data_IF_484294102261
#
_entry.id   IF_484294102261
#
_cell.length_a   1.000
_cell.length_b   1.000
_cell.length_c   1.000
_cell.angle_alpha   90.00
_cell.angle_beta   90.00
_cell.angle_gamma   90.00
#
_symmetry.space_group_name_H-M   'P 1'
#
loop_
_entity.id
_entity.type
_entity.pdbx_description
1 polymer ?
#
# COMPACT_ATOMS: atom_id res chain seq x y z
N UNK A 1 13.13 24.12 -11.48
CA UNK A 1 11.40 24.02 -11.04
C UNK A 1 10.97 23.22 -9.91
N UNK A 2 10.77 23.87 -8.51
CA UNK A 2 10.01 22.93 -7.58
C UNK A 2 8.87 21.86 -7.95
N UNK A 3 9.26 20.51 -8.16
CA UNK A 3 7.82 19.95 -7.95
C UNK A 3 7.36 20.26 -6.51
N UNK A 4 5.90 20.52 -6.86
CA UNK A 4 4.84 20.83 -5.67
C UNK A 4 4.44 19.13 -5.32
N UNK A 5 5.22 18.77 -4.11
CA UNK A 5 4.21 17.38 -3.59
C UNK A 5 3.36 17.65 -2.34
N UNK A 6 2.13 17.29 -2.84
CA UNK A 6 0.64 17.43 -1.63
C UNK A 6 0.86 15.68 -1.55
N UNK A 7 0.67 15.40 -0.18
CA UNK A 7 -0.19 14.32 0.43
C UNK A 7 -1.27 14.47 0.97
N UNK A 8 -2.62 14.25 0.89
CA UNK A 8 -4.16 14.35 1.70
C UNK A 8 -4.70 12.87 1.60
N UNK A 9 -5.27 13.15 2.70
CA UNK A 9 -6.34 12.26 2.81
C UNK A 9 -7.48 11.79 1.55
N UNK A 10 -7.37 10.91 1.33
CA UNK A 10 -8.85 10.28 0.42
C UNK A 10 -9.92 10.18 0.82
N UNK A 11 -10.75 10.13 -0.13
CA UNK A 11 -12.85 10.05 0.25
C UNK A 11 -12.99 9.23 -0.68
N UNK A 12 -14.04 9.17 -0.40
CA UNK A 12 -15.31 8.36 -1.46
C UNK A 12 -15.16 8.87 -3.17
N UNK A 13 -14.67 10.14 -3.11
CA UNK A 13 -14.49 10.83 -4.25
C UNK A 13 -13.24 10.27 -5.43
N UNK A 14 -12.11 10.03 -4.52
CA UNK A 14 -10.69 9.50 -4.70
C UNK A 14 -11.07 8.03 -5.27
N UNK A 15 -11.99 7.43 -5.16
CA UNK A 15 -12.07 6.08 -5.80
C UNK A 15 -12.09 6.03 -7.28
N UNK A 16 -12.08 6.64 -7.78
CA UNK A 16 -11.68 6.28 -9.31
C UNK A 16 -10.07 6.27 -9.65
N UNK A 17 -10.06 7.61 -9.15
CA UNK A 17 -8.45 8.04 -9.27
C UNK A 17 -7.71 6.84 -8.75
N UNK A 18 -8.20 6.36 -7.80
CA UNK A 18 -7.03 5.14 -6.76
C UNK A 18 -7.08 4.03 -7.66
N UNK A 19 -8.29 3.35 -8.25
CA UNK A 19 -8.56 2.42 -9.14
C UNK A 19 -7.43 2.24 -10.54
N UNK A 20 -7.50 3.72 -11.42
CA UNK A 20 -6.59 4.01 -12.04
C UNK A 20 -5.21 3.51 -11.85
N UNK A 21 -4.65 4.45 -10.45
CA UNK A 21 -3.41 4.30 -10.39
C UNK A 21 -2.87 2.57 -10.21
N UNK A 22 -3.99 2.05 -9.46
CA UNK A 22 -3.64 0.72 -9.51
C UNK A 22 -3.45 -0.51 -10.70
N UNK A 23 -4.15 0.20 -11.54
CA UNK A 23 -4.51 -0.56 -13.06
C UNK A 23 -2.75 -0.01 -13.84
N UNK A 24 -2.33 1.38 -13.73
CA UNK A 24 -1.28 1.56 -14.32
C UNK A 24 -0.10 1.50 -13.39
N UNK A 25 0.39 0.70 -11.61
CA UNK A 25 1.24 0.46 -11.46
C UNK A 25 1.54 -0.79 -10.91
N UNK A 26 0.17 -1.55 -10.75
CA UNK A 26 0.21 -3.10 -10.67
C UNK A 26 0.72 -4.00 -11.49
N UNK A 27 0.15 -3.94 -12.56
CA UNK A 27 1.04 -5.01 -13.93
C UNK A 27 2.64 -4.72 -13.90
N UNK A 28 2.80 -3.97 -13.82
CA UNK A 28 4.59 -3.64 -13.71
C UNK A 28 5.19 -3.92 -12.87
N UNK A 29 4.90 -3.87 -11.06
CA UNK A 29 4.87 -4.60 -10.03
C UNK A 29 4.96 -5.88 -10.34
N UNK A 30 4.07 -6.51 -10.52
CA UNK A 30 3.61 -8.11 -10.34
C UNK A 30 3.38 -8.59 -12.05
N UNK A 31 3.76 -8.25 -12.78
CA UNK A 31 3.52 -9.37 -14.35
C UNK A 31 4.68 -10.17 -14.28
N UNK A 32 5.52 -10.26 -13.29
CA UNK A 32 6.98 -11.16 -13.44
C UNK A 32 7.20 -12.04 -12.31
N UNK A 33 5.69 -11.89 -11.49
CA UNK A 33 5.36 -12.56 -10.24
C UNK A 33 4.58 -13.59 -10.03
N UNK A 34 2.90 -12.71 -10.65
CA UNK A 34 1.78 -13.44 -11.25
C UNK A 34 1.05 -13.61 -12.03
N UNK A 35 1.23 -15.14 -12.59
CA UNK A 35 0.19 -15.07 -13.64
C UNK A 35 -0.70 -14.03 -14.17
N UNK A 36 -1.47 -13.57 -15.76
CA UNK A 36 -1.81 -13.17 -15.80
C UNK A 36 -3.48 -13.34 -15.03
N UNK A 37 -3.97 -14.36 -15.27
CA UNK A 37 -5.08 -14.62 -14.89
C UNK A 37 -5.10 -14.32 -13.15
N UNK A 38 -4.29 -14.56 -12.16
CA UNK A 38 -4.29 -14.30 -10.67
C UNK A 38 -4.40 -12.78 -10.50
N UNK A 39 -3.21 -11.73 -11.25
CA UNK A 39 -3.41 -10.84 -11.62
C UNK A 39 -4.66 -9.83 -11.28
N UNK A 40 -5.73 -10.29 -12.89
CA UNK A 40 -6.96 -9.68 -12.97
C UNK A 40 -7.65 -10.22 -12.13
N UNK A 41 -7.54 -11.25 -11.29
CA UNK A 41 -8.30 -11.81 -10.14
C UNK A 41 -7.86 -10.24 -9.12
N UNK A 42 -7.29 -10.85 -8.60
CA UNK A 42 -6.44 -9.56 -7.58
C UNK A 42 -6.53 -8.16 -7.63
N UNK A 43 -6.79 -7.79 -9.20
CA UNK A 43 -7.07 -6.51 -9.44
C UNK A 43 -8.64 -6.24 -9.03
N UNK A 44 -9.54 -6.90 -9.05
CA UNK A 44 -11.12 -6.75 -9.51
C UNK A 44 -11.20 -7.32 -7.74
N UNK A 45 -10.74 -8.05 -6.87
CA UNK A 45 -10.62 -8.19 -5.66
C UNK A 45 -10.49 -7.03 -4.61
N UNK A 46 -9.74 -6.50 -5.01
CA UNK A 46 -8.87 -5.66 -3.66
C UNK A 46 -9.33 -3.84 -4.50
N UNK A 47 -9.29 -3.76 -6.10
CA UNK A 47 -9.21 -2.39 -6.31
C UNK A 47 -11.10 -1.51 -7.06
N UNK A 48 -11.87 -3.35 -7.04
CA UNK A 48 -13.10 -2.68 -8.12
C UNK A 48 -13.63 -1.51 -6.73
N UNK A 49 -14.74 -0.66 -7.58
CA UNK A 49 -14.88 0.52 -6.80
C UNK A 49 -16.19 0.01 -5.46
N UNK A 50 -16.34 -1.30 -5.55
CA UNK A 50 -17.13 -1.54 -4.48
C UNK A 50 -16.27 -2.01 -3.31
N UNK A 51 -15.24 -2.71 -3.93
CA UNK A 51 -14.01 -3.44 -2.80
C UNK A 51 -13.64 -1.68 -2.01
N UNK A 52 -13.28 -0.90 -2.75
CA UNK A 52 -12.77 0.12 -2.10
C UNK A 52 -13.57 1.08 -1.34
N UNK A 53 -14.75 1.11 -1.64
CA UNK A 53 -15.75 1.66 -0.90
C UNK A 53 -16.19 1.14 0.07
N UNK A 54 -15.61 -0.57 0.23
CA UNK A 54 -15.60 -0.90 1.65
C UNK A 54 -14.50 -0.69 2.85
N UNK A 55 -13.43 -1.29 1.99
CA UNK A 55 -12.21 -0.68 2.89
C UNK A 55 -12.33 0.47 3.52
N UNK A 56 -12.69 1.50 2.81
CA UNK A 56 -12.87 2.85 3.34
C UNK A 56 -13.79 3.01 4.67
N UNK A 57 -15.34 2.73 4.07
CA UNK A 57 -16.63 2.86 4.80
C UNK A 57 -16.52 1.61 6.31
N UNK A 58 -16.12 0.17 6.02
CA UNK A 58 -16.85 -1.24 6.78
C UNK A 58 -15.60 -1.49 7.53
N UNK A 59 -14.22 -1.14 7.05
CA UNK A 59 -12.91 -1.64 7.39
C UNK A 59 -12.18 -0.98 7.66
N UNK A 60 -12.51 0.65 7.98
CA UNK A 60 -12.29 1.62 8.45
C UNK A 60 -10.86 1.96 8.50
N UNK A 61 -10.20 1.83 6.74
CA UNK A 61 -8.72 1.91 6.03
C UNK A 61 -8.47 3.42 5.92
N UNK A 62 -7.35 3.92 6.23
CA UNK A 62 -7.24 5.31 5.78
C UNK A 62 -6.74 5.65 4.74
N UNK A 63 -7.37 6.25 3.45
CA UNK A 63 -6.37 6.22 1.91
C UNK A 63 -5.56 8.01 2.54
N UNK A 64 -4.35 7.62 1.75
CA UNK A 64 -4.36 8.87 1.32
C UNK A 64 -3.82 8.90 -0.38
N UNK A 65 -3.91 9.99 -0.74
CA UNK A 65 -3.61 10.13 -2.39
C UNK A 65 -2.17 11.34 -2.35
N UNK A 66 -0.89 10.25 -2.94
CA UNK A 66 -0.38 11.61 -3.45
C UNK A 66 -0.36 12.29 -4.83
N UNK A 67 -0.06 13.49 -4.91
CA UNK A 67 -0.40 14.33 -5.91
C UNK A 67 1.37 15.16 -6.01
N UNK A 68 1.63 14.91 -7.32
CA UNK A 68 2.59 15.76 -7.54
C UNK A 68 2.55 16.43 -8.96
N UNK A 69 2.53 18.18 -9.08
CA UNK A 69 2.14 19.02 -9.78
C UNK A 69 0.50 18.89 -10.29
N UNK A 70 -0.05 18.35 -9.17
CA UNK A 70 -1.63 18.36 -8.88
C UNK A 70 -2.17 17.12 -9.23
N UNK A 71 -1.00 16.24 -9.98
CA UNK A 71 -1.54 15.23 -10.87
C UNK A 71 -1.74 13.77 -9.63
N UNK A 72 -2.02 13.10 -9.48
CA UNK A 72 -2.46 11.60 -8.68
C UNK A 72 -1.13 10.44 -9.65
N UNK A 73 -0.36 10.49 -8.37
CA UNK A 73 0.63 9.95 -8.69
C UNK A 73 0.87 8.26 -7.81
N UNK A 74 0.28 8.11 -6.70
CA UNK A 74 0.55 7.56 -5.79
C UNK A 74 -0.64 7.25 -4.72
N UNK A 75 -0.61 6.65 -4.03
CA UNK A 75 -1.62 6.25 -3.06
C UNK A 75 -1.02 5.00 -1.74
N UNK A 76 -1.75 5.38 -0.93
CA UNK A 76 -1.39 4.12 0.43
C UNK A 76 -2.25 4.18 1.46
N UNK A 77 -2.39 3.31 1.90
CA UNK A 77 -3.91 2.72 3.34
C UNK A 77 -3.07 1.96 4.20
N UNK A 78 -3.60 2.48 5.51
CA UNK A 78 -3.24 1.98 6.83
C UNK A 78 -4.38 2.02 7.45
N UNK A 79 -4.67 0.95 8.71
CA UNK A 79 -5.45 1.01 9.57
C UNK A 79 -4.61 0.34 11.07
N UNK A 80 -5.87 0.88 12.15
CA UNK A 80 -5.35 -0.54 13.24
C UNK A 80 -5.98 -1.24 13.37
N UNK A 81 -4.72 -2.44 13.85
CA UNK A 81 -4.73 -3.98 13.72
C UNK A 81 -5.59 -4.84 14.72
N UNK A 82 -6.69 -3.54 15.97
CA UNK A 82 -7.19 -4.27 17.42
C UNK A 82 -6.02 -4.68 18.06
N UNK A 83 -4.52 -4.89 18.00
CA UNK A 83 -3.92 -5.14 18.61
C UNK A 83 -3.16 -3.55 19.64
N UNK A 84 -2.65 -3.58 20.84
CA UNK A 84 -2.45 -2.52 20.98
C UNK A 84 -1.21 -1.58 20.86
N UNK A 85 -0.99 -0.96 20.02
CA UNK A 85 -0.64 0.46 19.63
C UNK A 85 0.17 -0.42 18.14
N UNK A 86 -0.27 -1.24 17.81
CA UNK A 86 -0.10 -1.90 16.55
C UNK A 86 -0.70 -1.76 15.14
N UNK A 87 -0.55 -1.24 14.18
CA UNK A 87 -1.18 -0.53 12.83
C UNK A 87 -0.41 -1.22 11.75
N UNK A 88 -1.17 -1.41 10.44
CA UNK A 88 -1.10 -1.70 9.61
C UNK A 88 -0.90 -0.90 8.45
N UNK A 89 -0.07 -0.99 7.51
CA UNK A 89 -0.05 -0.34 6.37
C UNK A 89 -0.09 -1.33 5.20
N UNK A 90 -1.48 -1.04 4.77
CA UNK A 90 -2.14 -2.49 3.59
C UNK A 90 -1.47 -1.97 2.18
N UNK A 91 -1.31 -0.66 1.79
CA UNK A 91 -1.21 -0.39 0.34
C UNK A 91 -0.36 0.62 0.31
N UNK A 92 0.84 0.52 -0.13
CA UNK A 92 1.63 1.67 -0.63
C UNK A 92 2.42 1.76 -2.14
N UNK A 93 1.61 2.49 -2.98
CA UNK A 93 2.16 2.39 -4.76
C UNK A 93 2.35 3.46 -5.17
N UNK A 94 3.76 4.02 -5.72
CA UNK A 94 3.90 5.42 -6.48
C UNK A 94 4.47 4.71 -7.68
N UNK A 95 3.57 5.72 -8.78
CA UNK A 95 3.79 5.70 -10.06
C UNK A 95 5.21 5.73 -10.78
N UNK A 96 5.30 4.07 -11.68
CA UNK A 96 6.73 4.26 -11.57
C UNK A 96 7.64 5.37 -12.35
N UNK A 97 7.07 6.23 -13.14
CA UNK A 97 7.42 7.46 -13.87
C UNK A 97 8.46 8.58 -12.45
N UNK A 98 7.69 8.08 -11.28
CA UNK A 98 7.88 9.21 -10.52
C UNK A 98 8.65 8.73 -9.20
N UNK A 99 9.32 7.05 -9.48
CA UNK A 99 10.31 6.45 -8.73
C UNK A 99 11.78 7.20 -8.43
N UNK A 100 12.36 6.63 -7.30
CA UNK A 100 13.65 7.61 -8.02
C UNK A 100 13.51 8.80 -6.77
N UNK A 101 12.35 9.48 -6.52
CA UNK A 101 12.22 10.71 -6.06
C UNK A 101 11.93 10.58 -3.89
N UNK A 102 12.37 9.60 -4.03
CA UNK A 102 11.87 9.20 -2.27
C UNK A 102 10.58 9.32 -1.65
N UNK A 103 9.50 9.51 -2.58
CA UNK A 103 8.05 9.77 -2.58
C UNK A 103 7.50 8.64 -1.63
N UNK A 104 8.17 7.41 -1.63
CA UNK A 104 7.67 6.17 -0.91
C UNK A 104 7.47 6.32 0.45
N UNK A 105 9.62 7.00 1.15
CA UNK A 105 9.73 6.68 2.40
C UNK A 105 9.07 7.84 2.89
N UNK A 106 8.85 9.26 1.90
CA UNK A 106 7.81 10.08 2.63
C UNK A 106 6.67 10.06 3.07
N UNK A 107 6.08 9.62 2.28
CA UNK A 107 4.64 8.74 2.70
C UNK A 107 4.72 7.84 3.64
N UNK A 108 5.58 7.19 4.07
CA UNK A 108 5.59 6.16 5.18
C UNK A 108 5.90 6.92 6.67
N UNK A 109 7.14 8.16 6.52
CA UNK A 109 6.97 9.15 7.44
C UNK A 109 5.76 10.43 7.61
N UNK A 110 5.29 10.40 6.74
CA UNK A 110 3.74 10.59 6.77
C UNK A 110 2.61 10.21 7.51
N UNK A 111 2.46 9.09 7.06
CA UNK A 111 1.76 7.90 7.66
C UNK A 111 2.43 7.63 9.93
N UNK A 112 3.38 7.33 9.86
CA UNK A 112 3.96 7.60 10.72
C UNK A 112 3.53 8.43 11.90
N UNK A 113 3.38 9.55 10.86
CA UNK A 113 3.22 10.82 11.77
C UNK A 113 1.75 11.53 12.16
N UNK A 114 1.03 10.36 11.36
CA UNK A 114 -0.53 10.29 12.00
C UNK A 114 -0.93 9.77 12.97
N UNK A 115 0.32 8.63 13.03
CA UNK A 115 -0.28 7.18 14.09
C UNK A 115 -0.69 8.29 15.71
N UNK A 116 -1.30 8.05 16.35
CA UNK A 116 -0.89 8.07 17.81
C UNK A 116 0.14 7.73 18.42
N UNK A 117 0.51 8.58 19.52
CA UNK A 117 1.72 8.46 20.59
C UNK A 117 1.84 6.81 21.21
N UNK A 118 0.91 6.30 21.16
CA UNK A 118 0.92 4.99 21.88
C UNK A 118 1.11 4.05 20.95
N UNK A 119 1.11 4.55 19.29
CA UNK A 119 1.52 3.44 18.41
C UNK A 119 3.13 3.36 18.93
N UNK A 120 3.14 1.63 18.68
CA UNK A 120 4.51 0.81 18.81
C UNK A 120 5.16 0.23 17.38
N UNK A 121 4.25 -0.15 16.57
CA UNK A 121 4.55 -0.92 15.35
C UNK A 121 4.15 -0.79 14.37
N UNK A 122 4.77 -0.58 13.20
CA UNK A 122 3.71 -0.42 11.95
C UNK A 122 4.48 -1.63 11.10
N UNK A 123 3.29 -2.60 10.85
CA UNK A 123 3.50 -3.74 10.19
C UNK A 123 2.89 -4.20 8.38
N UNK A 124 3.27 -4.68 7.87
CA UNK A 124 2.88 -4.77 6.33
C UNK A 124 3.07 -6.33 5.88
N UNK A 125 2.51 -6.59 5.10
CA UNK A 125 2.81 -7.40 4.18
C UNK A 125 3.46 -7.05 2.43
N UNK A 126 4.17 -7.61 2.35
CA UNK A 126 5.32 -7.78 1.06
C UNK A 126 5.44 -9.15 0.39
N UNK A 127 4.65 -9.41 -0.88
CA UNK A 127 5.34 -10.50 -1.61
C UNK A 127 6.70 -11.19 -1.48
N UNK A 128 7.00 -11.97 -1.58
CA UNK A 128 8.26 -13.01 -1.10
C UNK A 128 9.41 -12.36 -2.58
N UNK A 129 8.61 -12.38 -3.73
CA UNK A 129 9.55 -11.96 -4.81
C UNK A 129 9.56 -10.58 -5.42
N UNK A 130 8.60 -9.95 -4.54
CA UNK A 130 8.55 -8.24 -4.78
C UNK A 130 9.84 -7.44 -4.13
N UNK A 131 10.47 -7.19 -5.28
CA UNK A 131 11.94 -5.71 -4.70
C UNK A 131 11.29 -4.94 -3.72
N UNK A 132 10.39 -4.50 -3.71
CA UNK A 132 9.88 -3.43 -2.13
C UNK A 132 10.83 -4.17 -0.90
N UNK A 133 10.64 -5.17 -1.02
CA UNK A 133 11.23 -5.50 0.79
C UNK A 133 12.73 -4.93 0.93
N UNK A 134 13.24 -5.21 -0.30
CA UNK A 134 14.69 -3.99 0.35
C UNK A 134 14.05 -2.81 0.70
N UNK A 135 13.42 -2.20 -0.16
CA UNK A 135 13.04 -0.94 0.28
C UNK A 135 12.79 -0.55 1.54
N UNK A 136 11.60 -1.45 1.98
CA UNK A 136 11.35 -1.72 3.24
C UNK A 136 12.50 -2.08 4.97
N UNK A 137 13.07 -2.65 4.35
CA UNK A 137 14.42 -3.10 4.95
C UNK A 137 15.09 -1.64 4.65
N UNK A 138 15.68 -1.13 4.22
CA UNK A 138 16.36 -0.11 4.51
C UNK A 138 16.15 1.31 4.99
N UNK A 139 14.54 1.09 5.59
CA UNK A 139 13.80 2.51 6.31
C UNK A 139 13.60 1.81 7.40
N UNK A 140 14.12 0.52 8.00
CA UNK A 140 13.84 -0.56 9.42
C UNK A 140 12.85 -0.99 9.73
N UNK A 141 12.27 -1.88 8.43
CA UNK A 141 11.30 -2.54 8.53
C UNK A 141 12.08 -3.81 8.56
N UNK A 142 12.05 -5.08 9.57
CA UNK A 142 12.00 -6.37 10.06
C UNK A 142 11.16 -7.27 9.60
N UNK A 143 11.87 -8.39 8.98
CA UNK A 143 10.72 -10.18 8.63
C UNK A 143 10.49 -10.57 9.90
N UNK A 144 9.19 -10.62 10.01
CA UNK A 144 9.33 -10.92 11.40
C UNK A 144 8.06 -12.78 11.18
N UNK A 145 7.84 -12.63 9.86
CA UNK A 145 7.31 -14.21 9.79
C UNK A 145 7.13 -14.25 8.01
N UNK A 146 7.16 -15.84 7.47
CA UNK A 146 6.25 -15.78 6.38
C UNK A 146 5.20 -16.71 6.55
N UNK A 147 4.23 -15.74 5.44
CA UNK A 147 2.97 -16.30 5.38
C UNK A 147 2.04 -16.63 4.05
N UNK A 148 1.38 -18.01 3.96
CA UNK A 148 0.82 -18.20 2.45
C UNK A 148 -0.40 -18.01 3.04
N UNK A 149 -1.41 -16.53 2.04
CA UNK A 149 -2.28 -16.37 2.27
C UNK A 149 -3.22 -16.96 1.35
N UNK A 150 -5.06 -17.77 1.62
CA UNK A 150 -5.35 -18.00 0.78
C UNK A 150 -6.14 -16.95 0.51
N UNK A 151 -6.71 -16.35 -0.94
CA UNK A 151 -7.15 -15.54 -1.54
C UNK A 151 -8.33 -15.31 -2.55
N UNK A 152 -8.88 -16.94 -2.50
CA UNK A 152 -10.01 -17.85 -3.14
C UNK A 152 -9.19 -18.16 -4.41
N UNK A 153 -10.25 -18.68 -4.83
CA UNK A 153 -10.11 -19.32 -6.29
C UNK A 153 -9.09 -20.11 -6.30
N UNK A 154 -8.59 -20.70 -5.41
CA UNK A 154 -7.45 -21.67 -5.43
C UNK A 154 -5.89 -20.55 -5.46
N UNK A 155 -5.58 -19.42 -5.56
CA UNK A 155 -4.94 -18.63 -5.29
C UNK A 155 -4.19 -18.32 -4.16
N UNK A 156 -3.02 -18.15 -3.93
CA UNK A 156 -1.72 -17.49 -2.66
C UNK A 156 -1.62 -16.30 -3.08
N UNK A 157 -1.33 -15.63 -2.05
CA UNK A 157 -0.29 -14.41 -1.37
C UNK A 157 0.41 -15.08 -0.87
N UNK A 158 1.90 -15.10 -1.42
CA UNK A 158 3.21 -15.47 -0.84
C UNK A 158 3.96 -14.83 -0.18
N UNK A 159 3.40 -13.98 1.28
CA UNK A 159 4.54 -12.91 1.61
C UNK A 159 5.38 -13.14 2.94
N UNK A 160 6.18 -12.33 2.62
CA UNK A 160 6.70 -11.94 4.47
C UNK A 160 6.08 -10.77 5.33
N UNK A 161 5.60 -11.05 6.37
CA UNK A 161 4.99 -10.12 6.72
C UNK A 161 7.00 -9.40 7.49
N UNK A 162 6.35 -8.05 7.63
CA UNK A 162 7.58 -6.99 8.48
C UNK A 162 6.92 -6.36 8.98
N UNK A 163 7.73 -5.81 10.18
CA UNK A 163 7.22 -4.82 11.44
C UNK A 163 8.39 -3.75 11.21
N UNK A 164 8.12 -2.13 11.63
CA UNK A 164 9.41 -1.51 12.09
C UNK A 164 8.50 -0.50 13.64
N UNK A 165 9.41 -1.11 14.42
CA UNK A 165 8.97 -0.08 15.89
C UNK A 165 9.50 1.02 15.53
N UNK A 166 8.08 2.06 16.03
CA UNK A 166 8.04 3.10 16.51
C UNK A 166 8.77 3.76 17.68
#
# INVERSE_FOLDING_TARGET
MNDELVIREADLDDIPAIGYLAQQIWPGTYQAILGPEQLEYMMDLIYSPDSLHQQMMKQKHHFLVVELDEEPIGFASYSPLGEDGVYKLHKLYVHPKTQGKGIGRTLIDYIIDQLPTQATTLRLNVNRYNKAKNFYEKIGFLVTKEEDIDIGNNYFMNDYVMEKAL
#
